data_IF_885577226123
#
_entry.id   IF_885577226123
#
_cell.length_a   1.000
_cell.length_b   1.000
_cell.length_c   1.000
_cell.angle_alpha   90.00
_cell.angle_beta   90.00
_cell.angle_gamma   90.00
#
_symmetry.space_group_name_H-M   'P 1'
#
loop_
_entity.id
_entity.type
_entity.pdbx_description
1 polymer ?
#
# COMPACT_ATOMS: atom_id res chain seq x y z
N UNK A 1 -46.63 70.77 -2.69
CA UNK A 1 -45.59 71.44 -2.98
C UNK A 1 -43.98 70.66 -3.22
N UNK A 2 -44.02 70.80 -4.29
CA UNK A 2 -42.32 69.92 -4.58
C UNK A 2 -41.98 68.56 -4.61
N UNK A 3 -42.51 67.95 -5.55
CA UNK A 3 -41.95 66.42 -5.49
C UNK A 3 -40.82 66.59 -6.24
N UNK A 4 -39.45 66.02 -5.41
CA UNK A 4 -38.35 65.52 -6.03
C UNK A 4 -37.97 63.86 -6.80
N UNK A 5 -37.87 63.84 -7.44
CA UNK A 5 -37.76 62.88 -8.55
C UNK A 5 -36.01 62.49 -8.07
N UNK A 6 -35.82 61.42 -7.88
CA UNK A 6 -34.80 60.24 -7.60
C UNK A 6 -34.30 59.78 -8.87
N UNK A 7 -33.76 60.29 -9.77
CA UNK A 7 -33.39 59.10 -10.60
C UNK A 7 -32.16 58.20 -10.56
N UNK A 8 -32.87 57.33 -10.74
CA UNK A 8 -31.35 55.88 -10.50
C UNK A 8 -30.81 55.81 -11.80
N UNK A 9 -29.63 56.12 -11.86
CA UNK A 9 -28.65 55.96 -12.63
C UNK A 9 -28.17 54.58 -12.97
N UNK A 10 -28.39 53.75 -14.13
CA UNK A 10 -28.37 52.47 -14.08
C UNK A 10 -26.70 52.25 -14.03
N UNK A 11 -25.96 51.25 -13.47
CA UNK A 11 -24.41 50.95 -14.04
C UNK A 11 -24.69 49.90 -14.47
N UNK A 12 -23.93 50.08 -15.84
CA UNK A 12 -23.81 48.77 -16.83
C UNK A 12 -22.39 47.47 -16.33
N UNK A 13 -23.33 46.32 -15.81
CA UNK A 13 -22.46 45.48 -15.46
C UNK A 13 -21.92 44.27 -16.76
N UNK A 14 -20.77 44.88 -16.61
CA UNK A 14 -20.06 44.36 -17.70
C UNK A 14 -19.74 42.63 -17.61
N UNK A 15 -20.23 41.59 -17.18
CA UNK A 15 -20.06 40.68 -17.58
C UNK A 15 -18.96 40.15 -18.19
N UNK A 16 -17.53 40.20 -18.00
CA UNK A 16 -16.45 39.14 -18.36
C UNK A 16 -16.88 37.74 -18.53
N UNK A 17 -17.42 37.18 -19.26
CA UNK A 17 -17.30 35.57 -20.03
C UNK A 17 -15.44 35.02 -19.45
N UNK A 18 -15.15 34.73 -18.91
CA UNK A 18 -13.75 34.47 -18.96
C UNK A 18 -14.46 33.06 -19.24
N UNK A 19 -13.53 32.86 -20.29
CA UNK A 19 -13.25 31.65 -21.61
C UNK A 19 -12.46 30.61 -21.12
N UNK A 20 -12.65 29.85 -19.94
CA UNK A 20 -11.96 28.86 -19.52
C UNK A 20 -11.59 27.92 -20.93
N UNK A 21 -10.69 28.22 -22.15
CA UNK A 21 -10.21 27.40 -22.86
C UNK A 21 -9.59 26.23 -22.15
N UNK A 22 -9.73 24.93 -22.51
CA UNK A 22 -9.57 23.50 -21.97
C UNK A 22 -8.17 23.65 -22.26
N UNK A 23 -7.14 23.68 -21.70
CA UNK A 23 -5.63 23.63 -22.30
C UNK A 23 -5.98 22.24 -22.47
N UNK A 24 -5.91 21.94 -23.90
CA UNK A 24 -5.91 20.67 -24.63
C UNK A 24 -4.13 20.67 -25.07
N UNK A 25 -3.67 19.67 -23.66
CA UNK A 25 -1.99 18.98 -23.73
C UNK A 25 -2.16 18.26 -24.71
N UNK A 26 -1.41 18.06 -26.02
CA UNK A 26 -1.42 17.17 -26.98
C UNK A 26 -1.32 16.14 -26.35
N UNK A 27 -1.84 14.64 -26.58
CA UNK A 27 -1.84 14.01 -25.94
C UNK A 27 -0.01 13.06 -25.78
N UNK A 28 0.66 12.92 -24.63
CA UNK A 28 2.02 12.71 -24.57
C UNK A 28 2.15 11.43 -25.83
N UNK A 29 3.07 11.73 -26.71
CA UNK A 29 3.09 10.59 -27.53
C UNK A 29 4.00 9.65 -26.78
N UNK A 30 3.92 8.65 -27.55
CA UNK A 30 5.06 7.20 -26.94
C UNK A 30 6.37 7.89 -27.36
N UNK A 31 7.42 8.12 -26.06
CA UNK A 31 8.62 8.75 -26.95
C UNK A 31 9.41 7.10 -25.76
N UNK A 32 9.94 6.69 -26.88
CA UNK A 32 11.09 5.87 -26.45
C UNK A 32 12.05 5.57 -27.51
N UNK A 33 13.21 5.98 -26.71
CA UNK A 33 14.70 6.34 -27.54
C UNK A 33 15.55 5.98 -26.95
N UNK A 34 16.22 4.82 -27.80
CA UNK A 34 17.76 3.61 -27.21
C UNK A 34 18.64 5.26 -26.74
N UNK A 35 19.33 4.85 -25.88
CA UNK A 35 20.77 4.93 -25.40
C UNK A 35 21.39 5.42 -26.52
N UNK A 36 22.09 6.60 -27.57
CA UNK A 36 22.84 6.60 -28.35
C UNK A 36 24.16 6.44 -27.61
N UNK A 37 23.95 6.53 -26.47
CA UNK A 37 25.76 6.56 -26.09
C UNK A 37 26.40 5.15 -25.29
N UNK A 38 25.31 4.28 -25.28
CA UNK A 38 25.15 3.07 -24.75
C UNK A 38 26.16 2.29 -25.85
N UNK A 39 26.71 0.68 -25.82
CA UNK A 39 27.22 -0.38 -26.45
C UNK A 39 26.24 -0.81 -27.64
N UNK A 40 26.51 -0.70 -28.55
CA UNK A 40 25.83 -0.89 -29.79
C UNK A 40 24.95 -2.21 -29.55
N UNK A 41 25.57 -3.50 -28.87
CA UNK A 41 24.79 -4.64 -28.32
C UNK A 41 23.34 -4.23 -27.21
N UNK A 42 23.40 -3.11 -26.93
CA UNK A 42 22.90 -2.84 -25.63
C UNK A 42 21.70 -1.89 -26.01
N UNK A 43 21.81 -1.69 -27.39
CA UNK A 43 20.94 -0.61 -28.04
C UNK A 43 19.69 -0.85 -28.92
N UNK A 44 18.39 -0.74 -28.42
CA UNK A 44 17.27 -1.82 -29.03
C UNK A 44 17.16 -0.86 -30.46
N UNK A 45 16.72 -1.51 -31.44
CA UNK A 45 15.71 -0.84 -32.80
C UNK A 45 14.74 -0.49 -32.17
N UNK A 46 14.10 0.54 -32.18
CA UNK A 46 12.85 1.48 -32.14
C UNK A 46 12.69 1.67 -33.63
N UNK A 47 11.19 0.68 -33.60
CA UNK A 47 10.55 1.07 -35.15
C UNK A 47 8.79 0.96 -35.23
N UNK A 48 7.86 1.13 -35.74
CA UNK A 48 6.71 0.80 -35.53
C UNK A 48 6.07 0.25 -36.63
N UNK A 49 4.91 -0.74 -35.64
CA UNK A 49 4.39 -1.61 -36.18
C UNK A 49 3.49 -1.17 -37.75
N UNK A 50 2.93 -1.85 -38.87
CA UNK A 50 2.02 -1.76 -39.48
C UNK A 50 0.83 -0.04 -39.33
N UNK A 51 0.48 -0.29 -37.63
CA UNK A 51 -0.71 0.36 -36.92
C UNK A 51 -0.03 1.39 -36.73
N UNK A 52 1.31 1.77 -36.80
CA UNK A 52 2.09 2.99 -36.43
C UNK A 52 2.02 2.62 -34.45
N UNK A 53 1.51 1.77 -33.96
CA UNK A 53 2.32 1.14 -32.63
C UNK A 53 4.05 1.40 -32.36
N UNK A 54 4.56 1.71 -31.49
CA UNK A 54 5.90 1.56 -31.29
C UNK A 54 6.25 -0.33 -30.89
N UNK A 55 7.28 -0.56 -32.19
CA UNK A 55 7.73 -1.51 -31.51
C UNK A 55 9.47 -2.26 -31.63
N UNK A 56 9.91 -1.94 -30.57
CA UNK A 56 10.74 -2.62 -30.28
C UNK A 56 12.01 -3.58 -30.22
N UNK A 57 12.21 -3.93 -31.36
CA UNK A 57 13.41 -5.14 -31.72
C UNK A 57 14.55 -5.23 -30.48
N UNK A 58 13.72 -5.89 -29.63
CA UNK A 58 15.09 -5.86 -28.16
C UNK A 58 16.55 -6.53 -28.28
N UNK A 59 17.42 -6.04 -28.04
CA UNK A 59 18.56 -6.78 -28.05
C UNK A 59 18.98 -8.02 -28.00
N UNK A 60 20.33 -8.76 -28.55
CA UNK A 60 20.58 -10.08 -28.72
C UNK A 60 20.45 -10.67 -26.96
N UNK A 61 19.82 -12.19 -26.67
CA UNK A 61 19.84 -12.16 -24.83
C UNK A 61 21.50 -12.39 -24.48
N UNK A 62 21.76 -12.27 -23.56
CA UNK A 62 22.86 -13.13 -23.05
C UNK A 62 23.11 -14.73 -23.20
N UNK A 63 24.38 -15.00 -22.58
CA UNK A 63 23.62 -16.51 -22.50
C UNK A 63 22.86 -16.84 -20.90
N UNK A 64 22.64 -16.00 -20.01
CA UNK A 64 21.78 -16.03 -19.22
C UNK A 64 19.98 -16.04 -19.35
N UNK A 65 19.86 -15.43 -20.98
CA UNK A 65 18.72 -15.27 -21.24
C UNK A 65 18.15 -13.94 -20.77
N UNK A 66 19.09 -12.83 -21.10
CA UNK A 66 18.61 -11.30 -20.39
C UNK A 66 18.80 -10.94 -21.66
N UNK A 67 17.77 -10.52 -22.25
CA UNK A 67 17.86 -9.08 -22.90
C UNK A 67 18.03 -7.51 -22.47
N UNK A 68 19.33 -7.03 -22.16
CA UNK A 68 18.97 -5.81 -21.55
C UNK A 68 18.91 -4.36 -22.74
N UNK A 69 18.34 -3.43 -22.57
CA UNK A 69 17.54 -2.65 -23.79
C UNK A 69 18.17 -1.10 -22.70
N UNK A 70 18.82 -0.54 -23.52
CA UNK A 70 19.10 0.86 -22.67
C UNK A 70 18.92 1.97 -23.33
N UNK A 71 18.08 2.73 -22.65
CA UNK A 71 17.02 3.85 -23.11
C UNK A 71 17.77 5.55 -22.51
N UNK A 72 17.64 6.42 -23.36
CA UNK A 72 17.57 7.71 -22.53
C UNK A 72 15.67 8.03 -22.38
N UNK A 73 15.24 7.49 -22.97
CA UNK A 73 13.59 7.81 -22.81
C UNK A 73 12.80 6.38 -22.68
N UNK A 74 11.74 6.06 -22.17
CA UNK A 74 11.25 5.08 -21.93
C UNK A 74 9.61 5.50 -21.43
N UNK A 75 8.82 5.83 -22.37
CA UNK A 75 7.35 6.40 -22.50
C UNK A 75 6.30 5.76 -23.19
N UNK A 76 5.45 5.06 -22.87
CA UNK A 76 4.65 3.95 -22.92
C UNK A 76 3.51 4.92 -23.55
N UNK A 77 3.04 5.57 -24.24
CA UNK A 77 1.81 6.26 -24.74
C UNK A 77 0.44 5.39 -24.57
N UNK A 78 -0.62 6.33 -25.36
CA UNK A 78 -2.06 5.10 -24.84
C UNK A 78 -1.67 3.91 -25.85
N UNK A 79 -1.46 4.07 -27.27
CA UNK A 79 -1.37 3.30 -27.97
C UNK A 79 -0.18 1.81 -27.79
N UNK A 80 0.00 1.75 -26.51
CA UNK A 80 0.63 0.72 -25.92
C UNK A 80 2.27 0.87 -27.12
N UNK A 81 2.71 -0.43 -26.09
CA UNK A 81 4.58 -0.63 -27.07
C UNK A 81 4.47 -2.30 -27.12
N UNK A 82 5.22 -2.82 -28.31
CA UNK A 82 5.54 -4.37 -28.51
C UNK A 82 6.69 -4.39 -28.48
N UNK A 83 7.17 -4.90 -27.54
CA UNK A 83 8.92 -5.91 -27.35
C UNK A 83 8.73 -6.97 -27.84
N UNK A 84 9.76 -6.84 -28.93
CA UNK A 84 9.71 -7.88 -29.90
C UNK A 84 10.69 -9.21 -29.63
N UNK A 85 10.00 -10.43 -29.06
CA UNK A 85 10.48 -11.07 -28.52
C UNK A 85 10.73 -12.69 -29.26
N UNK A 86 10.42 -12.25 -31.11
CA UNK A 86 10.15 -13.47 -31.74
C UNK A 86 10.98 -13.24 -33.01
N UNK A 87 11.51 -14.45 -33.16
CA UNK A 87 12.64 -14.45 -34.19
C UNK A 87 12.13 -14.69 -35.82
N UNK A 88 10.98 -14.73 -35.98
CA UNK A 88 10.34 -15.31 -37.35
C UNK A 88 9.38 -14.49 -37.27
N UNK A 89 8.59 -13.31 -36.47
CA UNK A 89 7.35 -12.76 -36.33
C UNK A 89 6.11 -13.83 -35.70
N UNK A 90 5.56 -12.88 -35.47
CA UNK A 90 4.92 -12.70 -34.34
C UNK A 90 3.08 -12.09 -34.42
N UNK A 91 1.82 -12.46 -34.36
CA UNK A 91 0.48 -11.91 -34.14
C UNK A 91 0.66 -10.77 -32.79
N UNK A 92 0.38 -9.90 -32.52
CA UNK A 92 0.25 -9.13 -31.36
C UNK A 92 -1.04 -8.81 -31.67
N UNK A 93 -1.37 -8.47 -30.07
CA UNK A 93 -2.75 -7.77 -29.87
C UNK A 93 -2.63 -5.97 -30.21
N UNK A 94 -1.81 -5.49 -29.53
CA UNK A 94 -1.33 -4.58 -30.22
C UNK A 94 -0.79 -3.92 -31.62
N UNK A 95 -0.23 -4.42 -32.20
CA UNK A 95 0.19 -4.27 -33.48
C UNK A 95 0.11 -5.37 -34.56
N UNK A 96 -1.14 -6.17 -34.54
CA UNK A 96 -1.26 -6.98 -35.16
C UNK A 96 0.35 -8.30 -35.80
N UNK A 97 0.20 -8.17 -36.95
CA UNK A 97 1.11 -9.19 -37.18
C UNK A 97 2.63 -8.36 -37.74
N UNK A 98 3.34 -9.01 -37.25
CA UNK A 98 5.01 -7.92 -36.63
C UNK A 98 6.24 -9.19 -36.99
N UNK A 99 6.99 -8.36 -37.77
CA UNK A 99 7.97 -9.39 -38.96
C UNK A 99 8.91 -9.72 -37.49
N UNK A 100 9.59 -10.95 -37.79
CA UNK A 100 10.67 -11.33 -36.44
C UNK A 100 12.17 -10.13 -36.47
N UNK A 101 12.63 -10.43 -35.26
CA UNK A 101 13.01 -9.24 -34.60
C UNK A 101 14.87 -10.41 -35.23
N UNK A 102 15.54 -9.98 -36.05
CA UNK A 102 16.71 -10.16 -36.52
C UNK A 102 18.19 -10.12 -35.86
N UNK A 103 17.76 -9.79 -34.15
CA UNK A 103 18.81 -9.56 -33.33
C UNK A 103 18.82 -11.36 -32.39
N UNK A 104 17.55 -12.07 -32.53
CA UNK A 104 17.10 -12.66 -31.81
C UNK A 104 17.10 -14.05 -32.48
N UNK A 105 18.99 -14.34 -33.38
CA UNK A 105 19.29 -15.18 -33.96
C UNK A 105 19.86 -16.17 -32.89
N UNK A 106 20.14 -16.18 -32.20
CA UNK A 106 20.37 -17.18 -30.66
C UNK A 106 19.10 -17.56 -29.83
N UNK A 107 17.82 -17.04 -30.17
CA UNK A 107 16.89 -17.43 -29.81
C UNK A 107 15.98 -16.34 -28.79
N UNK A 108 15.16 -16.52 -28.47
CA UNK A 108 14.12 -15.32 -27.62
C UNK A 108 14.71 -15.35 -25.96
N UNK A 109 14.60 -14.16 -25.71
CA UNK A 109 15.25 -13.63 -24.35
C UNK A 109 14.06 -14.37 -23.56
N UNK A 110 13.93 -14.36 -22.40
CA UNK A 110 13.34 -14.95 -21.00
C UNK A 110 13.11 -13.73 -20.31
N UNK A 111 13.90 -12.98 -19.93
CA UNK A 111 14.18 -11.66 -19.11
C UNK A 111 14.69 -10.68 -20.28
N UNK A 112 13.24 -9.59 -20.24
CA UNK A 112 13.73 -8.07 -21.04
C UNK A 112 14.11 -6.88 -20.55
N UNK A 113 14.89 -6.90 -19.77
CA UNK A 113 15.49 -5.57 -19.06
C UNK A 113 15.51 -3.96 -19.87
N UNK A 114 14.12 -3.67 -19.51
CA UNK A 114 14.05 -2.08 -20.25
C UNK A 114 15.03 -0.99 -19.15
N UNK A 115 15.85 -0.64 -18.98
CA UNK A 115 16.95 0.69 -18.25
C UNK A 115 17.24 1.39 -18.57
N UNK A 116 16.65 3.01 -17.82
CA UNK A 116 16.47 4.23 -18.22
C UNK A 116 17.41 4.67 -17.51
N UNK A 117 18.55 5.90 -18.77
CA UNK A 117 19.78 6.14 -17.71
C UNK A 117 19.57 7.71 -17.66
N UNK A 118 18.50 8.39 -18.03
CA UNK A 118 18.63 9.65 -18.08
C UNK A 118 17.58 10.34 -16.72
N UNK A 119 17.57 11.30 -16.60
CA UNK A 119 16.70 12.34 -15.20
C UNK A 119 15.47 12.41 -14.83
N UNK A 120 15.25 11.54 -16.37
CA UNK A 120 13.95 12.18 -16.61
C UNK A 120 13.03 10.69 -16.25
N UNK A 121 11.57 10.90 -15.12
CA UNK A 121 10.97 9.48 -15.32
C UNK A 121 10.18 8.91 -16.22
N UNK A 122 9.96 7.56 -16.39
CA UNK A 122 9.08 7.01 -17.05
C UNK A 122 7.81 7.07 -16.91
N UNK A 123 6.73 7.39 -18.12
CA UNK A 123 5.71 7.98 -18.15
C UNK A 123 4.97 6.46 -18.60
N UNK A 124 4.60 5.53 -17.93
CA UNK A 124 3.30 4.37 -19.06
C UNK A 124 1.80 4.86 -18.49
N UNK A 125 1.58 4.95 -20.01
CA UNK A 125 0.12 5.52 -20.09
C UNK A 125 -0.89 4.95 -21.07
N UNK A 126 -0.15 3.40 -21.33
CA UNK A 126 -0.54 2.17 -22.07
C UNK A 126 -0.19 0.98 -21.73
N UNK A 127 -0.38 -0.42 -22.74
CA UNK A 127 -0.20 -1.49 -22.54
C UNK A 127 1.38 -1.74 -23.34
N UNK A 128 2.32 -3.05 -22.53
CA UNK A 128 3.29 -3.26 -22.76
C UNK A 128 3.30 -4.57 -22.91
N UNK A 129 3.17 -4.97 -24.54
CA UNK A 129 3.12 -6.13 -24.93
C UNK A 129 4.39 -7.13 -25.55
N UNK A 130 4.64 -8.02 -24.98
CA UNK A 130 5.67 -9.16 -25.10
C UNK A 130 5.22 -9.68 -26.69
N UNK A 131 5.68 -9.01 -27.94
CA UNK A 131 5.51 -10.26 -28.96
C UNK A 131 6.13 -11.16 -29.36
N UNK A 132 5.73 -12.34 -29.40
CA UNK A 132 6.10 -13.80 -29.54
C UNK A 132 6.03 -14.67 -28.34
N UNK A 133 7.74 -15.11 -28.17
CA UNK A 133 7.65 -15.77 -26.64
C UNK A 133 7.75 -14.91 -25.70
N UNK A 134 6.85 -15.38 -24.45
CA UNK A 134 6.31 -15.10 -23.40
C UNK A 134 7.73 -15.01 -22.20
N UNK A 135 7.48 -13.70 -21.84
CA UNK A 135 9.11 -13.35 -21.07
C UNK A 135 8.84 -12.28 -20.23
N UNK A 136 9.79 -11.95 -19.01
CA UNK A 136 9.71 -11.64 -17.84
C UNK A 136 9.93 -9.91 -18.50
N UNK A 137 8.99 -8.83 -17.90
CA UNK A 137 9.86 -7.77 -18.49
C UNK A 137 9.71 -6.55 -17.46
N UNK A 138 10.74 -6.05 -17.21
CA UNK A 138 11.57 -5.19 -15.99
C UNK A 138 11.56 -3.78 -17.17
N UNK A 139 10.69 -2.54 -15.96
CA UNK A 139 11.04 -1.27 -16.83
C UNK A 139 11.69 -1.05 -15.22
N UNK A 140 13.45 -0.59 -15.63
CA UNK A 140 13.86 0.00 -14.43
C UNK A 140 14.09 1.73 -14.81
N UNK A 141 14.20 2.68 -13.91
CA UNK A 141 14.39 3.94 -13.99
C UNK A 141 14.59 4.59 -13.02
N UNK A 142 15.70 4.95 -12.21
CA UNK A 142 16.05 5.52 -10.82
C UNK A 142 15.58 6.98 -11.19
N UNK A 143 14.97 7.45 -11.61
CA UNK A 143 14.55 9.10 -12.05
C UNK A 143 13.21 8.47 -11.13
N UNK A 144 12.07 7.53 -11.52
CA UNK A 144 11.28 6.86 -11.16
C UNK A 144 10.25 6.36 -12.58
N UNK A 145 8.91 6.23 -12.22
CA UNK A 145 8.11 5.65 -12.94
C UNK A 145 6.74 6.27 -12.20
N UNK A 146 5.95 6.97 -13.42
CA UNK A 146 4.64 7.27 -13.07
C UNK A 146 3.77 6.57 -14.28
N UNK A 147 2.80 5.41 -13.50
CA UNK A 147 2.15 4.97 -14.39
C UNK A 147 0.29 5.29 -14.31
N UNK A 148 -0.48 5.57 -15.44
CA UNK A 148 -1.64 5.89 -15.56
C UNK A 148 -2.59 5.22 -16.74
N UNK A 149 -3.27 4.06 -16.19
CA UNK A 149 -3.64 2.78 -17.67
C UNK A 149 -2.52 1.74 -18.35
N UNK A 150 -1.68 1.71 -17.55
CA UNK A 150 -0.62 0.68 -17.62
C UNK A 150 -0.74 -0.49 -17.84
N UNK A 151 -1.01 -1.54 -18.53
CA UNK A 151 -0.60 -3.01 -18.55
C UNK A 151 0.08 -3.73 -18.91
N UNK A 152 0.24 -5.41 -18.88
CA UNK A 152 1.06 -5.99 -19.40
C UNK A 152 0.25 -7.35 -20.11
N UNK A 153 0.79 -7.10 -21.71
CA UNK A 153 0.07 -8.28 -22.01
C UNK A 153 1.31 -9.26 -22.80
N UNK A 154 1.14 -10.83 -22.22
CA UNK A 154 2.33 -11.72 -22.67
C UNK A 154 3.13 -11.83 -21.83
N UNK A 155 3.34 -11.12 -20.60
CA UNK A 155 4.60 -11.12 -19.84
C UNK A 155 3.95 -12.09 -18.78
N UNK A 156 4.95 -12.97 -18.85
CA UNK A 156 5.70 -13.73 -17.05
C UNK A 156 5.06 -13.46 -15.67
N UNK A 157 6.20 -11.60 -15.65
CA UNK A 157 6.34 -10.93 -14.45
C UNK A 157 6.60 -9.72 -15.09
N UNK A 158 5.75 -8.41 -14.49
CA UNK A 158 6.53 -7.30 -14.58
C UNK A 158 6.88 -6.90 -13.30
N UNK A 159 8.25 -6.32 -13.47
CA UNK A 159 8.98 -5.43 -12.53
C UNK A 159 8.89 -4.26 -12.74
N UNK A 160 8.15 -3.05 -12.13
CA UNK A 160 8.76 -1.38 -11.83
C UNK A 160 9.88 -1.10 -10.92
N UNK A 161 10.59 -0.50 -11.06
CA UNK A 161 12.05 -0.20 -10.54
C UNK A 161 12.71 0.50 -10.54
N UNK A 162 12.93 1.61 -9.53
CA UNK A 162 13.60 2.65 -9.41
C UNK A 162 15.04 1.95 -9.18
N UNK A 163 15.32 1.10 -8.65
CA UNK A 163 16.98 0.65 -8.73
C UNK A 163 17.17 0.34 -9.84
N UNK A 164 18.76 1.02 -9.82
CA UNK A 164 19.73 0.38 -10.74
C UNK A 164 20.00 -1.52 -10.61
N UNK A 165 19.71 -1.96 -11.87
CA UNK A 165 20.42 -3.19 -12.13
C UNK A 165 21.40 -3.82 -11.88
N UNK A 166 21.86 -4.54 -10.66
CA UNK A 166 22.90 -5.27 -10.74
C UNK A 166 23.14 -6.31 -11.58
N UNK A 167 24.44 -6.58 -12.52
CA UNK A 167 23.88 -7.67 -13.46
C UNK A 167 25.52 -8.52 -12.99
N UNK A 168 26.13 -9.75 -13.09
CA UNK A 168 26.59 -10.35 -13.26
C UNK A 168 26.71 -11.41 -14.66
N UNK A 169 27.86 -11.55 -15.20
CA UNK A 169 28.05 -12.50 -16.02
C UNK A 169 26.96 -12.56 -17.24
N UNK A 170 26.23 -11.89 -17.37
CA UNK A 170 25.06 -10.99 -17.89
C UNK A 170 24.23 -11.97 -17.22
N UNK A 171 24.01 -12.07 -16.20
CA UNK A 171 22.72 -12.44 -15.46
C UNK A 171 22.00 -11.47 -14.72
N UNK A 172 21.00 -11.51 -14.87
CA UNK A 172 20.50 -10.33 -13.59
C UNK A 172 20.68 -10.62 -12.08
N UNK A 173 20.99 -9.93 -11.25
CA UNK A 173 21.27 -10.56 -9.66
C UNK A 173 20.27 -10.10 -8.62
N UNK A 174 19.84 -8.35 -9.62
CA UNK A 174 19.40 -7.90 -8.63
C UNK A 174 18.84 -6.31 -8.61
N UNK A 175 18.63 -5.32 -8.07
CA UNK A 175 18.07 -4.02 -7.61
C UNK A 175 18.77 -3.50 -6.78
N UNK A 176 19.58 -2.72 -6.99
CA UNK A 176 20.17 -1.56 -5.78
C UNK A 176 19.50 -0.26 -5.75
N UNK A 177 17.88 0.00 -4.97
CA UNK A 177 17.11 0.61 -4.91
C UNK A 177 17.74 1.44 -3.76
N UNK A 178 18.36 2.98 -4.34
CA UNK A 178 18.61 4.47 -3.78
C UNK A 178 17.86 5.24 -3.59
N UNK A 179 17.50 5.94 -4.69
CA UNK A 179 15.98 6.94 -4.58
C UNK A 179 14.65 6.46 -5.72
N UNK A 180 13.65 7.36 -6.32
CA UNK A 180 12.75 7.36 -6.86
C UNK A 180 11.75 6.91 -6.34
N UNK A 181 10.43 7.73 -6.86
CA UNK A 181 9.18 7.21 -6.58
C UNK A 181 8.47 6.43 -8.23
N UNK A 182 8.06 5.34 -7.49
CA UNK A 182 6.71 4.50 -8.31
C UNK A 182 5.26 5.64 -8.01
N UNK A 183 4.80 5.88 -8.80
CA UNK A 183 3.43 6.90 -8.38
C UNK A 183 2.50 6.39 -9.50
N UNK A 184 1.78 5.65 -9.28
CA UNK A 184 0.50 5.25 -9.90
C UNK A 184 -1.21 5.82 -9.28
N UNK A 185 -1.46 6.43 -11.04
CA UNK A 185 -2.71 7.52 -10.81
C UNK A 185 -3.64 7.05 -12.03
N UNK A 186 -4.95 7.83 -11.93
CA UNK A 186 -5.55 8.00 -12.74
C UNK A 186 -6.94 6.49 -12.88
N UNK A 187 -5.96 5.70 -14.14
CA UNK A 187 -6.90 4.46 -14.45
C UNK A 187 -5.92 3.28 -13.87
N UNK A 188 -4.81 3.46 -12.80
CA UNK A 188 -4.20 2.54 -12.32
C UNK A 188 -3.52 1.72 -12.94
N UNK A 189 -2.90 0.38 -12.70
CA UNK A 189 -2.30 -0.35 -13.37
C UNK A 189 -2.37 -1.85 -13.21
N UNK A 190 -2.84 -2.61 -14.39
CA UNK A 190 -3.03 -3.86 -14.47
C UNK A 190 -2.30 -5.27 -14.53
N UNK A 191 -2.09 -5.67 -13.54
CA UNK A 191 -0.70 -6.82 -13.69
C UNK A 191 -1.45 -8.30 -13.77
N UNK A 192 -2.95 -8.17 -13.80
CA UNK A 192 -3.75 -9.48 -14.03
C UNK A 192 -3.48 -10.48 -14.86
N UNK A 193 -2.84 -10.24 -15.52
CA UNK A 193 -1.99 -11.03 -16.69
C UNK A 193 -0.62 -12.14 -16.33
N UNK A 194 0.10 -10.89 -15.59
CA UNK A 194 0.89 -11.31 -15.27
C UNK A 194 1.13 -12.22 -14.19
N UNK A 195 2.19 -13.92 -13.97
CA UNK A 195 1.96 -14.49 -12.18
C UNK A 195 2.19 -13.80 -11.47
N UNK A 196 3.67 -12.78 -11.40
CA UNK A 196 3.91 -12.22 -10.70
C UNK A 196 4.08 -10.86 -11.09
N UNK A 197 4.06 -9.55 -10.75
CA UNK A 197 3.93 -8.59 -10.50
C UNK A 197 5.28 -7.77 -9.07
N UNK A 198 5.72 -6.82 -9.39
CA UNK A 198 7.11 -6.00 -8.28
C UNK A 198 7.37 -4.83 -9.09
N UNK A 199 7.20 -3.94 -7.37
CA UNK A 199 7.08 -2.48 -7.18
C UNK A 199 8.38 -2.41 -6.84
N UNK A 200 9.27 -2.26 -7.15
CA UNK A 200 11.08 -2.35 -5.92
C UNK A 200 11.13 -0.71 -5.97
N UNK A 201 10.96 0.50 -5.31
CA UNK A 201 11.03 2.00 -5.35
C UNK A 201 11.43 2.34 -3.64
N UNK A 202 12.32 3.86 -3.61
CA UNK A 202 12.80 3.97 -2.35
C UNK A 202 11.18 4.32 -1.77
N UNK A 203 10.43 4.80 -2.31
CA UNK A 203 9.01 5.43 -2.09
C UNK A 203 8.00 4.89 -3.64
N UNK A 204 6.60 4.24 -2.86
CA UNK A 204 5.35 4.07 -3.77
C UNK A 204 4.10 4.97 -3.40
N UNK A 205 3.41 5.66 -4.39
CA UNK A 205 2.24 6.38 -4.05
C UNK A 205 1.58 5.52 -4.81
N UNK A 206 0.48 5.09 -4.54
CA UNK A 206 -0.83 4.89 -5.19
C UNK A 206 -2.10 5.57 -5.07
N UNK A 207 -2.84 5.78 -5.82
CA UNK A 207 -3.78 7.67 -6.20
C UNK A 207 -4.37 6.35 -6.63
N UNK A 208 -4.48 5.32 -7.33
CA UNK A 208 -5.31 4.36 -8.49
C UNK A 208 -5.46 3.11 -8.18
N UNK A 209 -5.96 2.20 -8.65
CA UNK A 209 -5.66 0.79 -8.48
C UNK A 209 -4.73 0.15 -8.89
N UNK A 210 -4.15 -1.19 -8.36
CA UNK A 210 -2.99 -1.84 -8.56
C UNK A 210 -3.85 -3.30 -8.48
N UNK A 211 -4.06 -4.01 -10.25
CA UNK A 211 -4.25 -5.14 -9.86
C UNK A 211 -3.47 -6.45 -9.95
N UNK A 212 -3.45 -7.59 -9.36
CA UNK A 212 -2.39 -8.57 -9.80
C UNK A 212 -2.74 -9.93 -9.30
N UNK A 213 -1.91 -10.93 -9.89
CA UNK A 213 -2.23 -12.62 -9.46
C UNK A 213 -1.38 -12.70 -7.52
N UNK A 214 0.03 -12.37 -8.11
CA UNK A 214 0.83 -12.08 -6.96
C UNK A 214 1.79 -10.63 -7.01
N UNK A 215 1.28 -10.39 -5.93
CA UNK A 215 1.85 -8.25 -5.88
C UNK A 215 3.09 -8.87 -4.80
N UNK A 216 4.16 -8.17 -5.02
CA UNK A 216 5.22 -7.73 -4.16
C UNK A 216 5.54 -6.10 -4.44
N UNK A 217 5.42 -5.74 -3.20
CA UNK A 217 6.23 -3.79 -3.28
C UNK A 217 7.11 -4.09 -2.17
N UNK A 218 8.64 -3.25 -2.43
CA UNK A 218 9.21 -3.38 -1.45
C UNK A 218 9.90 -1.79 -1.55
N UNK A 219 9.94 -1.16 -0.95
CA UNK A 219 9.85 0.15 -0.47
C UNK A 219 11.20 0.53 0.62
N UNK A 220 12.07 1.80 0.17
CA UNK A 220 12.88 2.02 1.00
C UNK A 220 14.18 2.10 0.10
N UNK A 221 15.68 2.35 1.06
CA UNK A 221 17.01 1.94 0.51
C UNK A 221 17.22 0.32 0.63
N UNK A 222 17.58 -0.45 -0.78
CA UNK A 222 17.36 -1.93 -0.44
C UNK A 222 18.61 -2.46 -1.65
N UNK A 223 18.75 -3.58 -1.38
CA UNK A 223 19.24 -4.05 -2.19
C UNK A 223 18.30 -5.54 -2.57
N UNK A 224 17.93 -5.49 -3.42
CA UNK A 224 16.45 -6.67 -4.16
C UNK A 224 17.32 -7.33 -4.59
N UNK A 225 17.08 -8.88 -4.67
CA UNK A 225 17.11 -9.91 -5.70
C UNK A 225 16.41 -9.42 -6.86
N UNK A 226 16.54 -10.34 -7.89
CA UNK A 226 15.78 -10.64 -9.18
C UNK A 226 14.15 -10.64 -9.15
N UNK A 227 14.28 -11.84 -8.12
CA UNK A 227 12.58 -12.18 -7.92
C UNK A 227 12.15 -11.10 -7.04
N UNK A 228 12.76 -10.38 -6.34
CA UNK A 228 12.04 -9.58 -4.85
C UNK A 228 11.41 -10.24 -3.83
N UNK A 229 12.24 -11.89 -3.81
CA UNK A 229 12.06 -12.71 -2.52
C UNK A 229 13.02 -12.12 -1.37
N UNK A 230 14.36 -11.62 -1.97
CA UNK A 230 15.37 -11.05 -0.85
C UNK A 230 15.40 -10.10 -0.93
N UNK A 231 15.43 -9.26 0.68
CA UNK A 231 15.00 -7.90 0.73
C UNK A 231 16.34 -7.35 1.53
N UNK A 232 17.47 -6.70 1.48
CA UNK A 232 18.70 -6.33 1.98
C UNK A 232 18.33 -4.95 2.71
N UNK A 233 18.09 -4.58 3.79
CA UNK A 233 18.10 -2.98 3.54
C UNK A 233 19.81 -2.39 3.74
N UNK A 234 19.61 -1.09 3.13
CA UNK A 234 21.19 -0.62 2.92
C UNK A 234 20.99 0.76 4.05
N UNK A 235 22.05 0.81 4.64
CA UNK A 235 22.02 2.53 5.15
C UNK A 235 22.32 3.65 3.94
N UNK A 236 21.48 4.24 3.98
CA UNK A 236 21.99 5.36 3.15
C UNK A 236 23.14 6.34 3.46
N UNK A 237 24.45 5.41 2.41
CA UNK A 237 25.50 6.33 2.44
C UNK A 237 25.61 7.47 2.22
N UNK A 238 25.74 8.09 3.76
CA UNK A 238 26.49 9.39 3.33
C UNK A 238 27.31 9.56 2.72
N UNK A 239 27.50 10.80 1.42
CA UNK A 239 28.57 11.04 0.88
C UNK A 239 30.13 9.94 0.71
N UNK A 240 29.78 9.37 0.34
CA UNK A 240 31.17 8.27 -0.43
C UNK A 240 31.77 8.69 -1.68
N UNK A 241 32.55 9.75 -1.54
CA UNK A 241 33.36 10.22 -2.78
C UNK A 241 33.57 9.41 -3.77
N UNK A 242 32.89 8.67 -4.97
CA UNK A 242 32.47 8.62 -6.13
C UNK A 242 31.65 9.29 -7.02
N UNK A 243 32.52 9.83 -8.46
CA UNK A 243 31.68 10.80 -9.50
C UNK A 243 30.56 9.83 -9.99
N UNK A 244 29.56 10.01 -9.39
CA UNK A 244 28.30 10.29 -10.38
C UNK A 244 27.92 12.06 -10.63
N UNK A 245 27.14 12.08 -11.07
CA UNK A 245 26.09 13.56 -11.07
C UNK A 245 25.63 13.70 -10.32
N UNK A 246 25.92 13.65 -8.54
CA UNK A 246 24.63 13.86 -7.34
C UNK A 246 23.35 14.97 -8.13
N UNK A 247 22.28 14.22 -8.11
CA UNK A 247 21.23 14.66 -8.03
C UNK A 247 20.98 15.16 -6.44
N UNK A 248 20.74 16.51 -5.93
CA UNK A 248 20.57 16.70 -4.28
C UNK A 248 19.79 15.56 -3.59
N UNK A 249 20.23 15.18 -2.92
CA UNK A 249 19.56 14.21 -2.33
C UNK A 249 17.61 14.49 -1.76
N UNK A 250 17.69 13.98 -2.53
CA UNK A 250 15.63 14.34 -2.73
C UNK A 250 14.97 14.19 -1.32
N UNK A 251 14.43 14.81 -0.52
CA UNK A 251 13.91 14.99 0.97
C UNK A 251 13.76 13.24 1.36
N UNK A 252 13.65 12.78 2.10
CA UNK A 252 13.23 12.27 2.07
C UNK A 252 11.76 12.06 2.27
N UNK A 253 10.88 11.21 1.68
CA UNK A 253 9.79 10.38 1.15
C UNK A 253 9.00 10.87 2.62
N UNK A 254 7.72 11.46 3.02
CA UNK A 254 6.68 11.40 4.25
C UNK A 254 6.42 10.03 4.66
N UNK A 255 6.16 8.89 3.57
CA UNK A 255 5.85 7.86 3.77
C UNK A 255 6.86 6.92 3.10
N UNK A 256 7.11 5.76 2.96
CA UNK A 256 7.62 5.09 2.20
C UNK A 256 6.66 3.91 0.99
N UNK A 257 5.55 4.14 1.74
CA UNK A 257 3.99 3.37 0.73
C UNK A 257 3.01 4.31 1.38
N UNK A 258 2.46 5.01 0.11
CA UNK A 258 1.20 6.23 0.76
C UNK A 258 -0.08 5.01 -0.29
N UNK A 259 -1.05 4.91 0.35
CA UNK A 259 -2.13 4.50 -0.55
C UNK A 259 -3.01 5.17 -0.24
N UNK A 260 -3.34 6.13 -1.10
CA UNK A 260 -4.71 7.27 -0.66
C UNK A 260 -6.41 6.76 -0.85
N UNK A 261 -7.02 7.54 -0.19
CA UNK A 261 -8.35 6.77 -0.16
C UNK A 261 -9.13 6.93 -1.17
N UNK A 262 -8.68 6.74 -2.62
CA UNK A 262 -9.13 6.17 -4.31
C UNK A 262 -8.36 5.42 -4.68
N UNK A 263 -6.72 4.86 -3.76
CA UNK A 263 -6.55 4.19 -4.68
C UNK A 263 -6.22 2.49 -3.53
N UNK A 264 -5.73 1.39 -4.60
CA UNK A 264 -5.92 0.64 -3.34
C UNK A 264 -5.18 -0.70 -4.14
N UNK A 265 -4.52 -2.20 -3.16
CA UNK A 265 -3.91 -2.88 -3.85
C UNK A 265 -4.78 -3.98 -3.92
N UNK A 266 -5.28 -4.79 -5.25
CA UNK A 266 -6.18 -6.36 -5.48
C UNK A 266 -5.09 -7.14 -6.31
N UNK A 267 -5.05 -7.98 -5.01
CA UNK A 267 -4.24 -9.28 -5.87
C UNK A 267 -4.94 -10.38 -5.13
N UNK A 268 -4.31 -11.87 -5.35
CA UNK A 268 -4.25 -13.10 -5.05
C UNK A 268 -3.54 -13.13 -3.82
N UNK A 269 -2.19 -13.03 -3.83
CA UNK A 269 -1.42 -12.36 -2.67
C UNK A 269 -0.77 -11.40 -2.62
N UNK A 270 -0.86 -10.56 -1.45
CA UNK A 270 0.26 -9.61 -1.60
C UNK A 270 1.62 -9.62 -0.44
N UNK A 271 2.79 -9.00 -0.79
CA UNK A 271 3.75 -8.63 0.03
C UNK A 271 3.95 -7.30 -0.35
N UNK A 272 4.15 -6.73 1.15
CA UNK A 272 4.64 -5.54 1.31
C UNK A 272 5.49 -5.02 2.26
N UNK A 273 7.00 -5.10 1.73
CA UNK A 273 7.75 -4.55 2.89
C UNK A 273 8.65 -3.11 2.27
N UNK A 274 8.39 -2.67 3.93
CA UNK A 274 9.12 -1.15 4.28
C UNK A 274 10.28 -1.09 5.20
N UNK A 275 11.38 -0.98 4.36
CA UNK A 275 13.07 -1.24 5.33
C UNK A 275 13.37 -0.21 5.77
N UNK A 276 12.86 0.98 5.09
CA UNK A 276 13.62 2.25 5.48
C UNK A 276 13.17 2.23 7.06
N UNK A 277 14.63 2.60 8.14
CA UNK A 277 13.92 2.99 9.57
C UNK A 277 13.04 4.44 9.62
N UNK A 278 12.23 4.51 10.51
CA UNK A 278 11.21 6.03 10.39
C UNK A 278 10.27 6.63 9.45
N UNK A 279 10.39 5.93 8.13
CA UNK A 279 9.52 5.70 7.17
C UNK A 279 8.50 5.01 6.89
N UNK A 280 7.17 5.56 7.57
CA UNK A 280 6.09 4.97 7.57
C UNK A 280 5.07 4.73 6.54
N UNK A 281 4.58 3.64 6.54
CA UNK A 281 3.08 3.25 5.38
C UNK A 281 1.65 3.88 6.01
N UNK A 282 0.98 4.41 4.66
CA UNK A 282 -0.22 5.24 5.29
C UNK A 282 -1.15 4.12 4.32
N UNK A 283 -2.24 3.94 4.57
CA UNK A 283 -3.04 3.35 3.84
C UNK A 283 -4.62 4.08 4.33
N UNK A 284 -4.67 4.75 3.75
CA UNK A 284 -6.28 5.96 3.60
C UNK A 284 -7.17 4.63 2.55
N UNK A 285 -6.66 3.80 1.62
CA UNK A 285 -7.34 2.78 0.30
C UNK A 285 -7.35 1.82 1.28
N UNK A 286 -7.57 0.78 -0.17
CA UNK A 286 -7.94 -0.71 0.36
C UNK A 286 -6.72 -1.72 -0.40
N UNK A 287 -6.18 -2.57 0.47
CA UNK A 287 -5.24 -3.81 0.43
C UNK A 287 -6.07 -5.11 0.40
N UNK A 288 -6.27 -5.83 -0.26
CA UNK A 288 -7.32 -6.66 0.09
C UNK A 288 -6.59 -7.90 -1.32
N UNK A 289 -6.35 -8.99 -0.48
CA UNK A 289 -6.02 -10.57 -0.99
C UNK A 289 -6.65 -11.75 -1.21
N UNK A 290 -6.63 -12.00 -1.89
CA UNK A 290 -8.35 -12.92 -2.18
C UNK A 290 -8.18 -14.26 -2.38
N UNK A 291 -6.91 -14.90 -2.41
CA UNK A 291 -6.24 -16.25 -1.96
C UNK A 291 -5.31 -16.74 -1.96
N UNK A 292 -4.10 -15.63 -0.73
CA UNK A 292 -3.33 -16.31 -0.38
C UNK A 292 -3.15 -15.13 0.67
N UNK A 293 -1.93 -14.92 1.30
CA UNK A 293 -1.82 -14.17 2.60
C UNK A 293 -1.49 -12.76 1.87
N UNK A 294 -1.51 -11.82 3.15
CA UNK A 294 -1.45 -10.56 3.20
C UNK A 294 -0.62 -10.08 3.97
N UNK A 295 0.67 -9.99 3.65
CA UNK A 295 1.79 -9.65 4.36
C UNK A 295 2.13 -8.10 4.70
N UNK A 296 2.55 -7.03 5.52
CA UNK A 296 2.56 -5.83 5.72
C UNK A 296 3.96 -5.70 6.54
N UNK A 297 5.38 -5.60 6.30
CA UNK A 297 6.19 -5.14 7.13
C UNK A 297 7.17 -3.62 7.23
N UNK A 298 6.76 -3.08 8.01
CA UNK A 298 7.14 -1.75 7.78
C UNK A 298 8.58 -1.44 9.15
N UNK A 299 9.38 -1.16 8.87
CA UNK A 299 10.39 -0.44 9.81
C UNK A 299 10.05 1.09 10.26
N UNK A 300 8.86 1.28 10.52
CA UNK A 300 8.78 2.36 10.77
C UNK A 300 7.09 2.50 11.21
N UNK A 301 6.18 3.64 11.27
CA UNK A 301 5.00 3.29 11.95
C UNK A 301 4.02 3.07 10.57
N UNK A 302 2.71 2.10 10.64
CA UNK A 302 1.61 1.89 10.34
C UNK A 302 0.37 2.66 10.64
N UNK A 303 0.04 3.38 9.37
CA UNK A 303 -1.31 4.56 9.85
C UNK A 303 -2.30 3.56 9.06
N UNK A 304 -3.37 2.85 9.36
CA UNK A 304 -4.51 2.32 8.42
C UNK A 304 -5.65 3.12 9.05
N UNK A 305 -5.80 3.96 7.87
CA UNK A 305 -7.55 5.10 7.95
C UNK A 305 -8.60 4.05 7.12
N UNK A 306 -8.16 2.96 6.10
CA UNK A 306 -8.41 2.59 5.28
C UNK A 306 -8.94 1.17 5.55
N UNK A 307 -8.62 0.37 4.62
CA UNK A 307 -9.19 -1.23 4.65
C UNK A 307 -8.23 -2.30 4.41
N UNK A 308 -7.76 -3.08 5.40
CA UNK A 308 -6.70 -4.09 4.75
C UNK A 308 -7.67 -5.80 4.79
N UNK A 309 -7.62 -6.41 3.98
CA UNK A 309 -8.20 -7.44 3.99
C UNK A 309 -7.73 -8.71 3.40
N UNK A 310 -8.12 -9.69 3.92
CA UNK A 310 -7.45 -11.03 3.78
C UNK A 310 -8.49 -12.33 3.74
N UNK A 311 -8.62 -12.96 2.64
CA UNK A 311 -9.28 -14.02 2.49
C UNK A 311 -8.94 -15.22 3.57
N UNK A 312 -7.72 -15.37 3.57
CA UNK A 312 -6.59 -15.69 4.44
C UNK A 312 -6.41 -15.17 5.74
N UNK A 313 -4.94 -14.99 5.36
CA UNK A 313 -3.97 -14.33 6.24
C UNK A 313 -3.88 -13.39 6.23
N UNK A 314 -3.96 -12.20 7.13
CA UNK A 314 -3.23 -10.49 7.39
C UNK A 314 -2.01 -10.78 8.21
N UNK A 315 -0.93 -10.38 8.19
CA UNK A 315 -0.16 -10.39 8.98
C UNK A 315 0.87 -8.95 8.72
N UNK A 316 0.65 -8.13 9.78
CA UNK A 316 1.31 -7.06 9.87
C UNK A 316 2.34 -6.96 11.23
N UNK A 317 3.59 -6.31 10.70
CA UNK A 317 4.73 -5.78 11.62
C UNK A 317 4.68 -4.49 11.61
N UNK A 318 5.26 -3.50 12.78
CA UNK A 318 5.23 -2.31 12.31
C UNK A 318 6.04 -1.95 13.67
N UNK A 319 6.85 -0.86 13.64
CA UNK A 319 7.35 -0.59 15.27
C UNK A 319 6.03 0.37 15.86
N UNK A 320 5.12 0.85 14.95
CA UNK A 320 3.81 1.63 15.91
C UNK A 320 2.45 1.09 14.82
N UNK A 321 1.08 1.04 15.25
CA UNK A 321 -0.02 1.12 14.31
C UNK A 321 -0.42 1.56 14.93
N UNK A 322 -1.02 2.55 13.91
CA UNK A 322 -2.52 3.41 14.37
C UNK A 322 -3.48 2.49 13.41
N UNK A 323 -4.56 2.62 13.94
CA UNK A 323 -5.97 1.69 13.43
C UNK A 323 -6.93 2.21 13.45
N UNK A 324 -7.66 3.21 12.55
CA UNK A 324 -8.78 4.00 12.43
C UNK A 324 -9.42 3.36 11.48
N UNK A 325 -8.90 2.45 10.49
CA UNK A 325 -9.72 1.60 9.41
C UNK A 325 -10.36 0.42 10.18
N UNK A 326 -10.38 -0.39 8.69
CA UNK A 326 -11.15 -1.95 9.04
C UNK A 326 -9.59 -2.87 8.59
N UNK A 327 -9.66 -3.61 9.82
CA UNK A 327 -9.20 -5.23 9.06
C UNK A 327 -9.46 -6.34 9.34
N UNK A 328 -9.29 -7.04 8.49
CA UNK A 328 -10.46 -8.65 8.88
C UNK A 328 -9.78 -9.63 7.66
N UNK A 329 -9.45 -10.80 8.08
CA UNK A 329 -9.13 -11.83 7.73
C UNK A 329 -9.56 -12.67 8.00
N UNK A 330 -9.19 -14.42 7.85
CA UNK A 330 -9.63 -15.16 8.56
C UNK A 330 -8.97 -15.64 9.69
N UNK A 331 -7.71 -14.89 9.57
CA UNK A 331 -6.24 -15.08 10.92
C UNK A 331 -5.77 -13.97 10.61
N UNK A 332 -6.42 -12.85 11.78
CA UNK A 332 -5.15 -11.73 11.78
C UNK A 332 -4.47 -11.55 12.75
N UNK A 333 -3.01 -11.54 12.28
CA UNK A 333 -2.01 -11.58 13.28
C UNK A 333 -1.07 -9.93 13.28
N UNK A 334 -0.92 -9.34 14.29
CA UNK A 334 -0.49 -7.97 14.39
C UNK A 334 0.45 -7.97 15.26
N UNK A 335 2.06 -8.34 14.85
CA UNK A 335 2.81 -7.91 15.43
C UNK A 335 4.23 -6.19 15.86
N UNK A 336 3.58 -5.46 16.80
CA UNK A 336 4.03 -3.62 16.66
C UNK A 336 4.32 -3.21 18.05
N UNK A 337 5.26 -2.65 18.38
CA UNK A 337 6.25 -2.00 19.67
C UNK A 337 4.23 -1.16 20.47
N UNK A 338 3.89 -0.41 19.21
CA UNK A 338 2.39 0.25 19.99
C UNK A 338 1.16 -0.33 19.24
N UNK A 339 0.25 -0.47 19.12
CA UNK A 339 -1.25 -0.60 18.87
C UNK A 339 -2.33 0.43 19.30
N UNK A 340 -2.49 1.59 19.19
CA UNK A 340 -3.48 2.30 18.76
C UNK A 340 -4.82 2.56 18.33
N UNK A 341 -5.60 1.26 18.98
CA UNK A 341 -6.87 1.19 17.64
C UNK A 341 -7.67 2.40 18.63
N UNK A 342 -8.67 3.23 17.44
CA UNK A 342 -9.30 4.55 17.90
C UNK A 342 -10.83 4.66 17.25
N UNK A 343 -11.70 5.63 17.92
CA UNK A 343 -12.50 5.38 16.98
C UNK A 343 -13.21 4.68 15.96
N UNK A 344 -13.19 4.81 14.63
CA UNK A 344 -13.80 3.31 14.01
C UNK A 344 -12.99 2.39 13.43
N UNK A 345 -11.68 2.34 14.47
CA UNK A 345 -10.82 1.54 14.40
C UNK A 345 -11.66 -0.15 14.73
N UNK A 346 -11.10 -1.26 13.67
CA UNK A 346 -12.53 -2.03 13.42
C UNK A 346 -11.04 -3.64 13.13
N UNK A 347 -10.51 -4.30 13.76
CA UNK A 347 -9.78 -5.62 13.71
C UNK A 347 -10.36 -6.65 13.65
N UNK A 348 -10.82 -7.58 12.94
CA UNK A 348 -11.82 -8.66 12.84
C UNK A 348 -10.58 -10.04 12.74
N UNK A 349 -11.32 -11.08 12.72
CA UNK A 349 -10.92 -12.45 12.67
C UNK A 349 -11.84 -13.54 12.87
N UNK A 350 -11.07 -14.80 12.33
CA UNK A 350 -11.64 -15.81 13.16
C UNK A 350 -11.05 -16.28 14.27
N UNK A 351 -9.90 -16.21 14.43
CA UNK A 351 -8.46 -16.28 15.17
C UNK A 351 -7.86 -14.18 14.64
N UNK A 352 -7.97 -13.90 15.81
CA UNK A 352 -7.35 -12.84 15.88
C UNK A 352 -5.76 -12.79 17.24
N UNK A 353 -4.68 -12.68 16.57
CA UNK A 353 -3.84 -12.42 17.78
C UNK A 353 -2.74 -11.20 17.95
N UNK A 354 -2.68 -10.88 18.74
CA UNK A 354 -2.03 -9.21 18.40
C UNK A 354 -0.58 -9.65 19.60
N UNK A 355 0.48 -8.88 19.22
CA UNK A 355 1.67 -9.45 20.24
C UNK A 355 2.39 -7.50 19.99
N UNK A 356 2.30 -7.11 21.10
CA UNK A 356 2.34 -5.29 21.51
C UNK A 356 3.23 -5.26 22.59
N UNK A 357 4.02 -4.34 22.85
CA UNK A 357 4.18 -3.82 23.81
C UNK A 357 3.15 -2.78 24.84
N UNK A 358 2.15 -2.35 23.79
CA UNK A 358 1.21 -1.29 24.76
C UNK A 358 -0.11 -1.75 23.29
N UNK A 359 -0.88 -1.98 24.10
CA UNK A 359 -2.62 -2.00 23.37
C UNK A 359 -3.36 -0.76 24.34
N UNK A 360 -3.82 0.69 23.19
CA UNK A 360 -4.77 1.25 23.59
C UNK A 360 -5.41 1.32 22.90
N UNK A 361 -7.03 0.56 23.05
CA UNK A 361 -7.83 0.44 22.34
C UNK A 361 -9.41 1.58 23.25
N UNK A 362 -9.63 2.73 21.89
CA UNK A 362 -10.26 3.56 22.65
C UNK A 362 -11.32 3.82 22.02
N UNK A 363 -12.67 4.87 21.88
CA UNK A 363 -13.22 5.75 21.67
C UNK A 363 -14.29 4.92 20.53
N UNK A 364 -14.99 3.75 21.05
CA UNK A 364 -15.43 2.77 20.73
C UNK A 364 -14.85 2.17 19.37
N UNK A 365 -13.53 1.80 19.37
CA UNK A 365 -13.08 0.91 18.56
C UNK A 365 -13.14 -0.64 18.88
N UNK A 366 -12.93 -1.24 18.17
CA UNK A 366 -13.47 -3.00 18.14
C UNK A 366 -12.32 -3.51 18.09
N UNK A 367 -11.79 -4.59 18.72
CA UNK A 367 -11.35 -5.75 18.41
C UNK A 367 -12.00 -6.92 18.96
N UNK A 368 -11.83 -7.97 17.90
CA UNK A 368 -13.03 -8.89 17.71
C UNK A 368 -12.50 -10.07 16.97
N UNK A 369 -12.88 -11.49 17.00
CA UNK A 369 -12.49 -12.75 17.16
C UNK A 369 -14.27 -13.60 16.97
N UNK A 370 -14.13 -14.53 16.12
CA UNK A 370 -15.29 -14.90 15.77
C UNK A 370 -15.05 -16.84 16.73
N UNK A 371 -13.38 -17.02 16.58
CA UNK A 371 -13.04 -17.98 17.80
C UNK A 371 -12.47 -17.78 18.52
N UNK A 372 -11.07 -17.24 18.12
CA UNK A 372 -10.14 -17.12 19.53
C UNK A 372 -9.79 -15.63 19.33
N UNK A 373 -9.82 -15.18 20.23
CA UNK A 373 -9.03 -13.38 20.37
C UNK A 373 -7.93 -14.00 21.61
N UNK A 374 -6.70 -13.62 20.85
CA UNK A 374 -5.55 -13.53 21.88
C UNK A 374 -4.75 -12.24 21.84
N UNK A 375 -4.28 -11.34 23.22
CA UNK A 375 -3.50 -10.52 22.96
C UNK A 375 -2.30 -10.60 24.11
N UNK A 376 -1.08 -10.45 23.76
CA UNK A 376 0.01 -10.03 24.47
C UNK A 376 0.52 -9.09 24.41
N UNK A 377 0.80 -8.40 25.71
CA UNK A 377 1.39 -7.24 25.65
C UNK A 377 2.06 -6.85 27.17
N UNK A 378 2.50 -5.82 27.17
CA UNK A 378 3.16 -5.57 28.76
C UNK A 378 1.76 -4.65 28.88
N UNK A 379 1.02 -3.78 28.95
CA UNK A 379 0.29 -2.68 28.86
C UNK A 379 -1.25 -3.05 28.07
N UNK A 380 -2.55 -3.35 28.71
CA UNK A 380 -3.38 -3.53 27.82
C UNK A 380 -4.55 -2.12 28.60
N UNK A 381 -4.77 -1.13 27.26
CA UNK A 381 -5.89 -0.04 27.92
C UNK A 381 -6.73 -0.41 27.12
N UNK A 382 -8.00 -0.74 27.44
CA UNK A 382 -9.53 -1.04 26.87
C UNK A 382 -10.37 0.63 27.43
N UNK A 383 -10.78 1.50 26.92
CA UNK A 383 -10.81 2.43 27.13
C UNK A 383 -12.26 3.03 26.52
N UNK A 384 -13.22 4.10 26.63
CA UNK A 384 -14.32 4.80 26.40
C UNK A 384 -15.15 4.20 25.20
N UNK A 385 -15.51 3.38 26.05
CA UNK A 385 -17.02 2.00 25.24
C UNK A 385 -16.46 1.57 23.94
N UNK A 386 -14.74 0.93 24.09
CA UNK A 386 -14.22 0.34 23.62
C UNK A 386 -14.79 -1.37 23.57
N UNK A 387 -14.24 -2.02 22.46
CA UNK A 387 -14.73 -3.51 22.90
C UNK A 387 -13.68 -4.54 22.78
N UNK A 388 -13.61 -4.97 23.51
CA UNK A 388 -12.58 -6.75 23.11
C UNK A 388 -13.78 -7.68 23.27
N UNK A 389 -13.94 -8.95 22.20
CA UNK A 389 -14.73 -9.33 22.06
C UNK A 389 -14.23 -10.33 21.37
N UNK A 390 -14.60 -11.64 21.68
CA UNK A 390 -14.43 -13.06 21.33
C UNK A 390 -15.52 -14.15 21.25
N UNK A 391 -16.60 -14.15 20.33
CA UNK A 391 -17.45 -15.33 20.49
C UNK A 391 -17.40 -16.31 21.28
N UNK A 392 -15.79 -17.19 20.73
CA UNK A 392 -15.09 -18.26 21.18
C UNK A 392 -14.35 -17.63 22.75
N UNK A 393 -13.01 -18.33 22.86
CA UNK A 393 -12.79 -17.95 23.64
C UNK A 393 -11.46 -16.78 23.99
N UNK A 394 -11.37 -16.44 24.91
CA UNK A 394 -10.21 -15.03 25.02
C UNK A 394 -9.42 -15.66 25.96
N UNK A 395 -8.20 -14.83 25.68
CA UNK A 395 -6.85 -15.04 26.37
C UNK A 395 -6.14 -13.11 26.30
N UNK A 396 -6.07 -13.09 27.22
CA UNK A 396 -5.44 -11.67 27.49
C UNK A 396 -4.31 -11.41 28.65
N UNK A 397 -3.04 -11.61 28.18
CA UNK A 397 -1.93 -11.68 28.94
C UNK A 397 -1.22 -9.91 29.06
N UNK A 398 -1.01 -9.35 30.35
CA UNK A 398 -0.53 -8.23 30.65
C UNK A 398 0.19 -8.28 31.54
N UNK A 399 1.51 -8.06 30.90
CA UNK A 399 3.10 -8.45 32.03
C UNK A 399 3.23 -7.33 33.18
N UNK A 400 2.81 -5.93 32.88
CA UNK A 400 2.74 -5.16 33.84
C UNK A 400 0.95 -4.59 34.20
N UNK A 401 -0.26 -4.36 33.53
CA UNK A 401 -1.09 -4.13 33.49
C UNK A 401 -2.40 -4.32 32.33
N UNK A 402 -3.27 -4.64 33.24
CA UNK A 402 -4.63 -5.01 32.21
C UNK A 402 -5.56 -3.21 32.34
N UNK A 403 -6.13 -2.68 32.18
CA UNK A 403 -7.02 -1.73 32.53
C UNK A 403 -8.13 -1.73 31.96
N UNK A 404 -9.10 -1.57 32.16
CA UNK A 404 -10.72 -1.60 31.11
C UNK A 404 -11.47 -0.63 32.21
N UNK A 405 -11.79 0.56 31.43
CA UNK A 405 -12.58 1.97 32.21
C UNK A 405 -13.48 2.00 31.16
N UNK A 406 -14.60 2.18 31.50
CA UNK A 406 -15.99 2.58 30.76
C UNK A 406 -15.86 1.75 29.50
N UNK A 407 -15.28 0.77 29.47
CA UNK A 407 -15.50 -0.27 27.93
C UNK A 407 -15.88 -1.65 28.17
N UNK A 408 -15.59 -2.89 27.67
CA UNK A 408 -16.32 -3.72 26.93
C UNK A 408 -15.48 -4.94 27.15
N UNK A 409 -15.05 -5.97 27.77
CA UNK A 409 -14.33 -7.04 28.11
C UNK A 409 -15.21 -8.39 27.80
N UNK A 410 -15.42 -9.10 26.58
CA UNK A 410 -16.37 -9.99 26.49
C UNK A 410 -15.80 -11.53 25.63
N UNK A 411 -15.95 -12.17 26.14
CA UNK A 411 -16.08 -13.78 25.82
C UNK A 411 -17.12 -14.60 26.30
N UNK A 412 -17.47 -15.00 24.90
CA UNK A 412 -19.03 -16.29 24.82
C UNK A 412 -18.44 -17.77 25.18
N UNK A 413 -17.22 -17.97 25.11
CA UNK A 413 -16.44 -19.27 25.66
C UNK A 413 -15.65 -18.72 27.02
N UNK A 414 -14.40 -19.27 27.03
CA UNK A 414 -13.43 -18.96 28.59
C UNK A 414 -13.03 -17.42 27.99
N UNK A 415 -13.03 -16.72 29.44
CA UNK A 415 -11.82 -15.69 29.46
C UNK A 415 -10.62 -15.85 30.49
N UNK A 416 -9.44 -15.85 30.15
CA UNK A 416 -8.67 -16.04 31.05
C UNK A 416 -7.61 -14.63 30.86
N UNK A 417 -7.82 -14.13 31.98
CA UNK A 417 -6.23 -12.81 32.35
C UNK A 417 -5.76 -13.37 32.72
N UNK A 418 -4.27 -13.17 32.20
CA UNK A 418 -2.99 -12.96 33.06
C UNK A 418 -2.56 -11.72 33.12
N UNK A 419 -2.76 -11.19 34.61
CA UNK A 419 -1.76 -9.75 34.73
C UNK A 419 -1.65 -9.54 36.19
N UNK A 420 -0.72 -9.28 37.17
CA UNK A 420 -0.33 -8.47 37.97
C UNK A 420 -1.11 -7.76 38.37
N UNK A 421 -1.84 -6.84 37.81
CA UNK A 421 -2.91 -5.37 37.88
C UNK A 421 -3.67 -5.49 37.01
N UNK A 422 -4.86 -5.82 37.33
CA UNK A 422 -6.51 -5.55 36.98
C UNK A 422 -6.67 -4.60 37.38
N UNK A 423 -7.41 -3.88 36.10
CA UNK A 423 -8.20 -2.43 37.17
C UNK A 423 -9.68 -2.57 35.74
N UNK A 424 -10.47 -2.85 36.60
CA UNK A 424 -11.68 -2.56 35.59
C UNK A 424 -12.69 -1.40 36.48
N UNK A 425 -13.06 -0.68 35.95
CA UNK A 425 -13.92 0.36 36.57
C UNK A 425 -14.36 1.20 35.65
N UNK A 426 -15.90 1.55 36.08
CA UNK A 426 -16.68 2.61 35.33
C UNK A 426 -16.28 4.56 35.71
N UNK A 427 -15.46 4.92 34.94
CA UNK A 427 -15.83 6.16 35.03
C UNK A 427 -16.98 7.55 35.24
N UNK A 428 -18.09 6.44 34.45
CA UNK A 428 -19.61 7.45 34.72
C UNK A 428 -20.43 6.69 35.84
N UNK A 429 -20.12 5.76 36.26
CA UNK A 429 -21.07 5.53 37.59
C UNK A 429 -21.18 6.11 38.86
N UNK A 430 -22.18 6.91 39.09
CA UNK A 430 -22.21 8.11 39.89
C UNK A 430 -23.49 6.96 40.80
N UNK A 431 -22.90 6.90 42.57
CA UNK A 431 -23.53 6.45 43.36
C UNK A 431 -24.25 7.76 43.93
N UNK A 432 -25.93 7.39 44.53
CA UNK A 432 -26.02 8.56 45.61
C UNK A 432 -26.34 8.01 46.90
N UNK A 433 -26.22 7.94 47.86
CA UNK A 433 -26.58 7.47 48.93
C UNK A 433 -27.42 8.67 49.74
N UNK A 434 -28.86 8.04 49.55
CA UNK A 434 -30.20 8.33 50.16
C UNK A 434 -30.44 8.14 51.33
N UNK A 435 -30.03 8.82 52.75
CA UNK A 435 -30.22 8.69 53.73
C UNK A 435 -32.34 9.49 54.34
N UNK A 436 -32.78 8.27 54.38
CA UNK A 436 -33.98 8.64 55.25
C UNK A 436 -34.07 8.57 56.52
N UNK A 437 -34.89 9.15 57.47
CA UNK A 437 -34.73 9.53 58.80
C UNK A 437 -34.60 8.08 59.43
N UNK A 438 -35.51 7.10 58.99
CA UNK A 438 -35.79 5.79 59.30
C UNK A 438 -34.97 4.86 58.40
N UNK A 439 -34.29 4.59 57.42
CA UNK A 439 -33.80 3.79 56.70
C UNK A 439 -32.51 4.28 55.72
N UNK A 440 -31.41 3.63 55.53
CA UNK A 440 -30.33 4.07 55.09
C UNK A 440 -30.65 3.12 53.58
N UNK A 441 -31.24 3.72 52.49
CA UNK A 441 -30.61 3.32 51.24
C UNK A 441 -30.08 3.75 50.24
N UNK A 442 -28.86 2.89 49.87
CA UNK A 442 -28.08 3.37 48.82
C UNK A 442 -28.38 3.48 47.21
N UNK A 443 -28.66 3.99 47.00
CA UNK A 443 -29.41 3.77 45.11
C UNK A 443 -27.81 4.19 44.74
N UNK A 444 -28.07 3.15 43.64
CA UNK A 444 -26.78 3.09 42.70
C UNK A 444 -27.97 3.05 40.82
N UNK A 445 -27.04 4.37 40.46
CA UNK A 445 -27.68 4.88 38.86
C UNK A 445 -26.44 4.73 38.17
N UNK A 446 -26.82 4.33 36.90
CA UNK A 446 -26.34 3.87 35.90
C UNK A 446 -27.06 5.18 34.57
N UNK A 447 -25.85 5.29 34.11
CA UNK A 447 -26.56 6.81 32.70
C UNK A 447 -27.27 6.09 32.05
N UNK A 448 -28.94 6.92 32.36
CA UNK A 448 -30.00 6.56 31.12
C UNK A 448 -31.00 5.59 31.86
N UNK A 449 -30.80 4.97 33.31
CA UNK A 449 -31.72 4.26 33.85
C UNK A 449 -31.73 4.58 35.32
N UNK A 450 -33.40 5.04 35.65
CA UNK A 450 -33.61 5.52 37.53
C UNK A 450 -34.08 3.70 37.54
N UNK A 451 -33.26 3.45 38.59
CA UNK A 451 -33.27 2.22 39.91
C UNK A 451 -34.44 2.50 40.77
N UNK A 452 -35.38 1.97 40.45
CA UNK A 452 -36.38 2.17 41.69
C UNK A 452 -36.03 1.79 43.19
N UNK A 453 -35.80 2.66 43.75
CA UNK A 453 -35.26 2.48 45.16
C UNK A 453 -36.27 2.05 46.00
N UNK A 454 -37.66 1.61 45.79
CA UNK A 454 -38.52 1.22 47.06
C UNK A 454 -37.70 -0.38 47.84
N UNK A 455 -36.95 -0.10 48.89
CA UNK A 455 -36.56 -0.92 49.98
C UNK A 455 -36.11 -1.87 49.30
N UNK A 456 -35.28 -2.64 48.17
CA UNK A 456 -34.76 -3.69 47.81
C UNK A 456 -33.08 -3.41 48.22
N UNK A 457 -32.30 -3.90 49.43
CA UNK A 457 -31.06 -4.14 49.47
C UNK A 457 -30.15 -4.98 48.01
N UNK A 458 -29.68 -4.44 47.40
CA UNK A 458 -28.65 -4.79 46.44
C UNK A 458 -27.56 -5.74 46.75
N UNK A 459 -27.64 -6.63 47.49
CA UNK A 459 -26.26 -7.20 48.25
C UNK A 459 -25.17 -7.78 46.96
N UNK A 460 -25.71 -7.75 45.74
CA UNK A 460 -24.59 -8.16 44.67
C UNK A 460 -24.76 -7.37 43.83
N UNK A 461 -24.80 -5.95 43.58
CA UNK A 461 -24.20 -5.24 42.43
C UNK A 461 -23.08 -5.81 41.36
N UNK A 462 -23.29 -6.28 40.45
CA UNK A 462 -22.29 -6.69 39.47
C UNK A 462 -21.89 -5.14 38.66
N UNK A 463 -20.74 -4.75 38.70
CA UNK A 463 -20.32 -3.55 38.08
C UNK A 463 -21.46 -3.54 36.68
N UNK A 464 -21.70 -3.04 36.19
CA UNK A 464 -22.24 -2.89 34.89
C UNK A 464 -20.64 -2.45 34.53
N UNK A 465 -19.99 -2.83 33.55
CA UNK A 465 -19.17 -2.45 33.24
C UNK A 465 -19.41 -1.58 31.81
#
# INVERSE_FOLDING_TARGET
MDRHWLALRAVPSAIATLLLAPLLHPPARAQIHADPTAPGALQPTVLNAPNGVPLVNITSPSAAGVSRNLYRQFDVGRAGVILNNSRSGALTQLGGQVAGNPWLAKGPARVILNEVRSIHPSHLNGWVEVGGQRAEVIIANPAGIRVNGAGFINASRATLSTGAPVMHAGALEGFRVQGGTVQVDGLGLDLAQTDHAAVLARAAQVNAGIWAQDLSVVTGVNDVSADAAGVTAVQPTGSGSGSAPASPPASPPAFSLDVAALGGMYAGQIRLIGTEAGLGVNNAGTLSASAGPLVLEANGRLHNSGAILGAQTVQLRSTALTQQGLIDAKTTRIATGELLSEATGRVFGDTVDIQTEALTNRDGAVVAAREHLAIQAERIHNTGGALLFSAGDMTLSATERLENRSADIEALGQLAIDTPVLVNANDHMTHTVVTDATTNHTVFFTPGGAVDATGVAWTTAKPVN
#
